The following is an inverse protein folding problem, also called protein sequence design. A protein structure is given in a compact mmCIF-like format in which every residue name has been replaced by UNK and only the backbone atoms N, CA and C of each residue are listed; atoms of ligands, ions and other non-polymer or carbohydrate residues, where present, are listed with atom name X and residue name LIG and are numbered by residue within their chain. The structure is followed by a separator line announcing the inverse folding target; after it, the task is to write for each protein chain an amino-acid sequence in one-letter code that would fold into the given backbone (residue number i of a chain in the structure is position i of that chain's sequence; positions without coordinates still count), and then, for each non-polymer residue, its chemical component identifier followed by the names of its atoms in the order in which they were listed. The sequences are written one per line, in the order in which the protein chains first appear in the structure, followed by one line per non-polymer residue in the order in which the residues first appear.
data_IF_438538380639
#
_entry.id   IF_438538380639
#
_cell.length_a   1.000
_cell.length_b   1.000
_cell.length_c   1.000
_cell.angle_alpha   90.00
_cell.angle_beta   90.00
_cell.angle_gamma   90.00
#
_symmetry.space_group_name_H-M   'P 1'
#
loop_
_entity.id
_entity.type
_entity.pdbx_description
1 polymer ?
#
# COMPACT_ATOMS: atom_id res chain seq x y z
N UNK A 1 -6.64 13.50 8.24
CA UNK A 1 -6.32 12.00 8.81
C UNK A 1 -5.52 11.70 8.73
N UNK A 2 -4.66 10.80 9.31
CA UNK A 2 -3.19 10.96 9.86
C UNK A 2 -2.59 9.73 9.00
N UNK A 3 -2.37 9.79 7.82
CA UNK A 3 -2.18 8.93 6.56
C UNK A 3 -1.75 10.10 5.20
N UNK A 4 -0.17 8.85 5.50
CA UNK A 4 0.37 10.06 4.31
C UNK A 4 -0.18 10.14 2.51
N UNK A 5 -0.73 10.50 1.79
CA UNK A 5 -1.18 10.75 0.65
C UNK A 5 -0.53 9.67 -0.32
N UNK A 6 0.64 9.28 0.01
CA UNK A 6 1.43 8.12 -1.12
C UNK A 6 0.92 6.81 -0.25
N UNK A 7 -0.02 6.81 0.71
CA UNK A 7 -0.53 5.45 0.94
C UNK A 7 -1.91 4.69 0.47
N UNK A 8 -2.28 6.22 -0.93
CA UNK A 8 -3.67 6.02 -1.59
C UNK A 8 -3.10 6.71 -3.02
N UNK A 9 -3.35 5.58 -3.93
CA UNK A 9 -2.83 5.83 -4.97
C UNK A 9 -4.46 5.20 -6.13
N UNK A 10 -4.43 6.27 -6.96
CA UNK A 10 -6.36 6.23 -7.86
C UNK A 10 -5.44 6.03 -9.40
N UNK A 11 -5.14 5.20 -10.09
CA UNK A 11 -4.89 4.68 -11.25
C UNK A 11 -6.22 4.09 -12.53
N UNK A 12 -6.37 4.33 -13.62
CA UNK A 12 -6.85 3.81 -14.24
C UNK A 12 -6.70 2.80 -15.44
N UNK A 13 -7.29 1.58 -14.81
CA UNK A 13 -6.90 0.18 -15.49
C UNK A 13 -7.97 -0.34 -16.54
N UNK A 14 -8.27 -0.55 -18.10
CA UNK A 14 -9.64 -0.78 -18.29
C UNK A 14 -8.82 -2.35 -18.64
N UNK A 15 -10.06 -3.22 -18.89
CA UNK A 15 -10.14 -4.97 -18.62
C UNK A 15 -8.72 -5.61 -19.64
N UNK A 16 -8.63 -4.99 -20.71
CA UNK A 16 -7.31 -5.20 -21.30
C UNK A 16 -5.89 -4.69 -21.27
N UNK A 17 -5.52 -3.93 -20.18
CA UNK A 17 -4.92 -3.36 -19.56
C UNK A 17 -3.89 -4.32 -18.63
N UNK A 18 -3.62 -5.54 -19.02
CA UNK A 18 -3.51 -6.54 -17.73
C UNK A 18 -2.05 -6.00 -17.26
N UNK A 19 -0.75 -5.88 -17.99
CA UNK A 19 0.50 -5.86 -17.98
C UNK A 19 0.49 -4.13 -17.48
N UNK A 20 -0.59 -3.26 -17.54
CA UNK A 20 -0.83 -1.91 -17.28
C UNK A 20 -0.65 -1.75 -15.52
N UNK A 21 -2.08 -2.87 -15.24
CA UNK A 21 -2.11 -2.68 -13.92
C UNK A 21 -1.26 -3.61 -12.70
N UNK A 22 -0.26 -4.74 -13.41
CA UNK A 22 0.76 -5.36 -13.09
C UNK A 22 1.88 -4.25 -12.91
N UNK A 23 2.47 -3.15 -13.79
CA UNK A 23 3.43 -2.52 -13.41
C UNK A 23 2.97 -1.62 -12.20
N UNK A 24 2.23 -1.01 -12.44
CA UNK A 24 1.14 -0.25 -11.50
C UNK A 24 1.07 -1.05 -9.71
N UNK A 25 0.45 -2.01 -9.84
CA UNK A 25 0.18 -2.35 -8.69
C UNK A 25 2.16 -3.06 -7.97
N UNK A 26 2.96 -3.37 -8.59
CA UNK A 26 3.97 -3.54 -8.32
C UNK A 26 4.92 -2.17 -8.25
N UNK A 27 4.58 -1.18 -8.77
CA UNK A 27 5.43 -0.01 -8.15
C UNK A 27 4.75 0.39 -6.72
N UNK A 28 3.77 0.54 -6.87
CA UNK A 28 2.34 0.81 -5.82
C UNK A 28 3.33 -0.61 -4.19
N UNK A 29 3.18 -1.65 -4.50
CA UNK A 29 3.97 -2.38 -3.35
C UNK A 29 4.91 -1.75 -3.09
N UNK A 30 6.04 -1.50 -3.78
CA UNK A 30 7.43 -1.16 -3.55
C UNK A 30 7.24 0.24 -2.77
N UNK A 31 6.40 1.34 -3.41
CA UNK A 31 6.15 2.20 -2.51
C UNK A 31 6.05 2.31 -1.30
N UNK A 32 4.53 1.14 -0.84
CA UNK A 32 4.70 1.01 0.69
C UNK A 32 5.10 0.29 1.38
N UNK A 33 6.26 -0.41 0.82
CA UNK A 33 6.71 -1.31 1.43
C UNK A 33 7.71 -0.44 2.22
N UNK A 34 8.68 0.85 1.35
CA UNK A 34 9.34 1.59 1.79
C UNK A 34 8.56 2.73 2.75
N UNK A 35 7.37 2.99 2.89
CA UNK A 35 6.51 3.87 3.55
C UNK A 35 6.05 3.32 4.83
N UNK A 36 6.85 1.54 4.79
CA UNK A 36 6.82 1.00 6.22
C UNK A 36 5.09 0.78 6.56
N UNK A 37 4.96 0.06 7.60
CA UNK A 37 3.89 -0.56 8.37
C UNK A 37 2.79 0.72 8.35
N UNK A 38 1.15 0.82 8.42
CA UNK A 38 0.22 1.42 8.45
C UNK A 38 0.42 2.21 10.10
N UNK A 39 0.43 3.40 10.07
CA UNK A 39 0.21 4.25 11.49
C UNK A 39 -0.95 3.90 12.20
N UNK A 40 -2.07 3.19 11.83
CA UNK A 40 -3.09 2.17 12.80
C UNK A 40 -2.78 1.15 13.17
N UNK A 41 -1.94 0.55 12.41
CA UNK A 41 -1.73 -1.29 12.83
C UNK A 41 -0.26 -1.01 13.31
N UNK A 42 0.25 0.05 13.38
CA UNK A 42 1.73 -0.36 14.72
C UNK A 42 0.77 -0.35 15.90
N UNK A 43 -0.12 0.32 16.55
CA UNK A 43 -0.81 -0.41 18.25
C UNK A 43 -0.99 -1.66 17.97
N UNK A 44 -1.47 -2.59 17.30
CA UNK A 44 -1.79 -4.24 17.20
C UNK A 44 -0.62 -4.81 17.63
N UNK A 45 0.38 -4.45 17.52
CA UNK A 45 1.56 -5.45 17.47
C UNK A 45 2.18 -5.65 19.30
N UNK A 46 1.85 -4.75 19.83
CA UNK A 46 2.26 -4.65 21.05
C UNK A 46 1.43 -5.19 22.18
N UNK A 47 0.56 -6.74 21.77
CA UNK A 47 0.05 -7.41 22.78
C UNK A 47 0.04 -9.06 22.31
N UNK A 48 1.43 -9.55 21.69
CA UNK A 48 1.34 -11.23 21.22
C UNK A 48 3.23 -10.95 22.30
N UNK A 49 3.00 -10.81 23.17
CA UNK A 49 3.95 -11.79 24.14
C UNK A 49 3.58 -12.29 25.36
N UNK A 50 2.77 -13.61 25.25
CA UNK A 50 2.71 -14.34 26.24
C UNK A 50 3.11 -15.61 25.70
#
# INVERSE_FOLDING_TARGET
MGISEKRIEMSYCSAAEGQKFQRDATNFDKQIRELGPSPFTARANTSKKK
#
